data_IF_347496200836
#
_entry.id   IF_347496200836
#
_cell.length_a   1.000
_cell.length_b   1.000
_cell.length_c   1.000
_cell.angle_alpha   90.00
_cell.angle_beta   90.00
_cell.angle_gamma   90.00
#
_symmetry.space_group_name_H-M   'P 1'
#
loop_
_entity.id
_entity.type
_entity.pdbx_description
1 polymer ?
#
# COMPACT_ATOMS: atom_id res chain seq x y z
N UNK A 1 2.16 -3.54 -12.58
CA UNK A 1 1.89 -4.02 -11.11
C UNK A 1 2.15 -4.79 -10.61
N UNK A 2 1.68 -5.80 -11.59
CA UNK A 2 1.35 -7.13 -11.08
C UNK A 2 2.48 -8.38 -11.24
N UNK A 3 3.21 -7.86 -12.42
CA UNK A 3 4.48 -8.89 -11.97
C UNK A 3 5.89 -8.32 -11.40
N UNK A 4 6.01 -7.32 -11.18
CA UNK A 4 7.12 -7.15 -10.18
C UNK A 4 6.71 -6.74 -8.59
N UNK A 5 5.27 -7.16 -8.21
CA UNK A 5 4.84 -7.63 -6.87
C UNK A 5 5.06 -9.32 -6.94
N UNK A 6 4.48 -10.22 -7.55
CA UNK A 6 4.93 -11.68 -8.01
C UNK A 6 6.52 -11.90 -7.87
N UNK A 7 6.96 -10.93 -8.83
CA UNK A 7 8.37 -10.81 -8.07
C UNK A 7 9.40 -11.36 -7.01
N UNK A 8 8.61 -10.03 -6.37
CA UNK A 8 9.11 -9.77 -4.51
C UNK A 8 8.83 -10.78 -3.84
N UNK A 9 7.43 -11.06 -3.86
CA UNK A 9 6.79 -12.51 -3.33
C UNK A 9 7.95 -13.83 -3.36
N UNK A 10 8.18 -13.94 -4.73
CA UNK A 10 8.56 -15.54 -4.86
C UNK A 10 10.26 -15.52 -5.06
N UNK A 11 11.15 -14.24 -4.63
CA UNK A 11 12.46 -13.46 -4.16
C UNK A 11 12.51 -13.87 -2.77
N UNK A 12 11.77 -13.39 -2.06
CA UNK A 12 11.60 -13.05 -0.46
C UNK A 12 10.75 -14.44 0.28
N UNK A 13 10.04 -14.90 -0.33
CA UNK A 13 9.24 -16.06 0.18
C UNK A 13 8.15 -15.51 1.55
N UNK A 14 7.88 -13.98 1.06
CA UNK A 14 6.88 -13.29 1.87
C UNK A 14 5.21 -13.74 1.36
N UNK A 15 4.52 -13.49 2.26
CA UNK A 15 2.76 -13.32 1.98
C UNK A 15 2.55 -12.38 0.90
N UNK A 16 1.42 -12.35 -0.02
CA UNK A 16 0.57 -11.44 0.25
C UNK A 16 0.77 -10.07 0.65
N UNK A 17 0.29 -10.17 1.44
CA UNK A 17 0.24 -8.80 2.88
C UNK A 17 1.37 -8.03 3.05
N UNK A 18 2.80 -9.19 3.79
CA UNK A 18 4.10 -8.45 3.36
C UNK A 18 4.53 -7.98 2.60
N UNK A 19 3.84 -8.69 0.99
CA UNK A 19 4.45 -7.85 0.26
C UNK A 19 3.89 -6.68 -0.24
N UNK A 20 2.41 -6.22 0.29
CA UNK A 20 2.27 -5.19 0.07
C UNK A 20 2.69 -4.05 0.96
N UNK A 21 3.04 -4.33 1.97
CA UNK A 21 3.29 -3.72 3.26
C UNK A 21 5.06 -3.05 2.64
N UNK A 22 5.76 -4.12 2.16
CA UNK A 22 7.00 -3.89 1.50
C UNK A 22 7.16 -3.15 0.63
N UNK A 23 6.18 -2.96 -0.20
CA UNK A 23 5.77 -2.23 -1.24
C UNK A 23 5.52 -0.59 -1.30
N UNK A 24 4.94 -0.52 0.27
CA UNK A 24 4.15 0.47 0.71
C UNK A 24 6.00 1.68 1.55
N UNK A 25 6.22 0.58 2.04
CA UNK A 25 7.20 1.16 2.80
C UNK A 25 8.46 1.86 2.26
N UNK A 26 8.99 1.22 0.68
CA UNK A 26 9.85 1.51 -0.14
C UNK A 26 9.24 1.84 -1.28
N UNK A 27 9.70 3.95 -1.27
CA UNK A 27 9.35 4.37 -2.86
C UNK A 27 9.73 3.58 -4.02
N UNK A 28 10.94 3.00 -3.82
CA UNK A 28 11.74 2.17 -4.90
C UNK A 28 11.26 1.21 -5.33
N UNK A 29 10.44 0.19 -3.97
CA UNK A 29 9.77 -1.07 -4.77
C UNK A 29 8.38 -0.52 -5.18
N UNK A 30 7.58 0.77 -4.91
CA UNK A 30 6.55 1.25 -5.69
C UNK A 30 7.24 1.82 -7.03
N UNK A 31 7.92 2.74 -7.73
CA UNK A 31 8.12 2.93 -8.85
C UNK A 31 8.68 1.39 -9.53
N UNK A 32 9.52 0.05 -8.81
CA UNK A 32 9.49 -0.99 -9.32
C UNK A 32 8.60 -1.70 -10.30
N UNK A 33 7.30 -1.60 -9.14
CA UNK A 33 5.72 -1.97 -9.84
C UNK A 33 4.81 -1.32 -10.74
N UNK A 34 6.01 0.07 -11.13
CA UNK A 34 5.27 0.49 -11.91
C UNK A 34 4.45 1.89 -11.40
N UNK A 35 4.46 2.08 -10.44
CA UNK A 35 3.70 3.28 -9.73
C UNK A 35 4.39 4.86 -10.53
N UNK A 36 3.29 5.43 -10.20
CA UNK A 36 3.60 6.75 -10.97
C UNK A 36 4.18 7.75 -9.77
N UNK A 37 3.83 7.44 -8.74
CA UNK A 37 4.72 8.40 -7.80
C UNK A 37 3.71 7.49 -6.15
N UNK A 38 4.72 8.24 -5.28
CA UNK A 38 4.95 7.40 -3.75
C UNK A 38 3.54 7.40 -3.26
N UNK A 39 2.88 6.28 -2.86
CA UNK A 39 1.65 5.97 -2.29
C UNK A 39 1.58 5.69 -0.86
N UNK A 40 1.68 6.55 0.28
CA UNK A 40 2.12 5.84 1.22
C UNK A 40 0.96 4.87 1.85
N UNK A 41 0.76 4.26 2.28
CA UNK A 41 -0.53 3.29 2.99
C UNK A 41 -1.28 3.83 4.15
N UNK A 42 -2.00 4.83 3.30
CA UNK A 42 -2.91 5.98 4.06
C UNK A 42 -3.57 5.37 5.05
N UNK A 43 -3.99 5.52 6.17
CA UNK A 43 -4.53 4.94 7.01
C UNK A 43 -5.87 4.50 6.72
N UNK A 44 -6.19 3.27 6.69
CA UNK A 44 -7.51 2.21 6.12
C UNK A 44 -8.66 2.85 7.39
N UNK A 45 -7.82 3.21 8.79
CA UNK A 45 -8.27 3.77 10.24
C UNK A 45 -8.98 4.73 9.45
N UNK A 46 -8.64 5.91 9.22
CA UNK A 46 -9.08 7.31 8.85
C UNK A 46 -10.15 7.62 7.89
N UNK A 47 -10.53 6.91 7.50
CA UNK A 47 -12.18 6.78 6.46
C UNK A 47 -13.01 6.41 7.10
N UNK A 48 -13.23 6.05 8.72
CA UNK A 48 -14.46 6.46 8.91
C UNK A 48 -15.72 7.80 9.03
N UNK A 49 -16.25 7.77 7.73
CA UNK A 49 -17.07 8.90 7.50
C UNK A 49 -18.67 8.90 8.41
N UNK A 50 -18.21 9.25 10.01
CA UNK A 50 -19.60 8.98 10.66
C UNK A 50 -19.20 9.42 12.25
N UNK A 51 -19.34 11.08 12.58
CA UNK A 51 -19.12 11.02 13.93
C UNK A 51 -19.72 12.42 14.31
N UNK A 52 -20.39 12.56 13.60
CA UNK A 52 -21.97 13.75 14.75
C UNK A 52 -20.86 15.01 15.14
N UNK A 53 -21.64 16.43 14.88
CA UNK A 53 -22.16 17.05 15.04
C UNK A 53 -22.18 18.50 14.43
N UNK A 54 -23.32 18.62 13.74
CA UNK A 54 -23.74 20.18 12.87
C UNK A 54 -24.75 20.14 14.06
N UNK A 55 -24.29 21.93 14.79
CA UNK A 55 -25.55 21.87 15.98
C UNK A 55 -25.95 23.26 14.71
N UNK A 56 -27.12 23.43 14.92
CA UNK A 56 -28.19 24.66 14.19
C UNK A 56 -27.35 25.65 13.80
#
# INVERSE_FOLDING_TARGET
MAFGAVYIQQRLGVTDRETVELITESPYLQFFIGLSGYQPLLSADKLHPGGANQPD
#
